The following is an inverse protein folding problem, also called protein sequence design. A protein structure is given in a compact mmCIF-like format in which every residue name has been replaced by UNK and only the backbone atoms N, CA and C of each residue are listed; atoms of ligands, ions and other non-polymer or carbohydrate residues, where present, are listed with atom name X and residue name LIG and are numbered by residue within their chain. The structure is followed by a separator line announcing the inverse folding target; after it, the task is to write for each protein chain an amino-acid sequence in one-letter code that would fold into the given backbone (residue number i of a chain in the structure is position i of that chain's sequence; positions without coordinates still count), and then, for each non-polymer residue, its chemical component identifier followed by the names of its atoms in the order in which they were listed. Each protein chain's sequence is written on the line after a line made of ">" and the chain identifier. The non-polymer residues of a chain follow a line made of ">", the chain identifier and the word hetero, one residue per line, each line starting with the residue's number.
data_IF_552956358636
#
_entry.id   IF_552956358636
#
_cell.length_a   1.000
_cell.length_b   1.000
_cell.length_c   1.000
_cell.angle_alpha   90.00
_cell.angle_beta   90.00
_cell.angle_gamma   90.00
#
_symmetry.space_group_name_H-M   'P 1'
#
loop_
_entity.id
_entity.type
_entity.pdbx_description
1 polymer ?
#
# COMPACT_ATOMS: atom_id res chain seq x y z
N UNK A 1 -1.19 -4.49 32.22
CA UNK A 1 -1.32 -6.28 31.54
C UNK A 1 -2.26 -5.84 30.83
N UNK A 2 -1.20 -6.74 29.41
CA UNK A 2 -1.85 -5.88 28.26
C UNK A 2 -2.72 -6.78 27.40
N UNK A 3 -3.78 -5.61 26.39
CA UNK A 3 -4.91 -6.04 25.86
C UNK A 3 -4.63 -7.01 24.71
N UNK A 4 -3.35 -6.59 24.42
CA UNK A 4 -2.70 -7.01 22.81
C UNK A 4 -3.40 -8.61 22.38
N UNK A 5 -2.88 -9.72 23.30
CA UNK A 5 -3.27 -10.85 22.80
C UNK A 5 -4.96 -11.42 22.52
N UNK A 6 -5.86 -10.08 22.36
CA UNK A 6 -7.11 -10.60 21.79
C UNK A 6 -7.58 -9.38 20.71
N UNK A 7 -7.16 -8.75 20.07
CA UNK A 7 -6.90 -7.64 18.95
C UNK A 7 -6.67 -8.19 17.68
N UNK A 8 -6.29 -9.22 17.54
CA UNK A 8 -5.77 -9.62 16.01
C UNK A 8 -6.68 -10.82 15.78
N UNK A 9 -7.38 -11.73 16.86
CA UNK A 9 -8.02 -12.36 16.37
C UNK A 9 -9.62 -11.85 16.30
N UNK A 10 -10.16 -10.57 16.89
CA UNK A 10 -11.16 -10.01 16.82
C UNK A 10 -10.88 -9.78 15.12
N UNK A 11 -10.19 -8.82 15.10
CA UNK A 11 -9.61 -8.26 13.72
C UNK A 11 -9.82 -9.05 12.16
N UNK A 12 -9.73 -10.35 12.70
CA UNK A 12 -9.93 -11.57 11.43
C UNK A 12 -10.95 -12.08 11.56
N UNK A 13 -11.61 -12.61 13.08
CA UNK A 13 -13.22 -12.90 13.24
C UNK A 13 -13.91 -11.92 12.23
N UNK A 14 -14.22 -10.42 12.46
CA UNK A 14 -14.92 -9.63 12.48
C UNK A 14 -14.73 -9.44 10.20
N UNK A 15 -13.57 -9.45 9.95
CA UNK A 15 -13.05 -9.74 8.51
C UNK A 15 -13.71 -10.83 7.94
N UNK A 16 -13.98 -11.66 8.41
CA UNK A 16 -14.62 -13.35 7.90
C UNK A 16 -16.04 -13.27 7.79
N UNK A 17 -16.45 -12.52 8.90
CA UNK A 17 -18.43 -12.55 9.19
C UNK A 17 -18.63 -11.02 8.39
N UNK A 18 -17.97 -10.44 8.18
CA UNK A 18 -18.39 -9.54 7.70
C UNK A 18 -18.66 -9.40 5.84
N UNK A 19 -20.03 -8.67 5.83
CA UNK A 19 -20.69 -9.01 4.06
C UNK A 19 -19.39 -8.24 3.37
N UNK A 20 -19.12 -8.94 2.45
CA UNK A 20 -17.98 -8.77 1.35
C UNK A 20 -18.55 -7.62 0.39
N UNK A 21 -20.10 -7.01 0.42
CA UNK A 21 -20.80 -5.81 -0.34
C UNK A 21 -19.95 -4.68 0.93
N UNK A 22 -19.75 -4.73 1.89
CA UNK A 22 -18.76 -3.82 2.90
C UNK A 22 -16.77 -3.22 2.08
N UNK A 23 -16.88 -2.79 1.01
CA UNK A 23 -15.66 -2.89 0.52
C UNK A 23 -14.38 -2.50 0.89
N UNK A 24 -15.16 -1.22 1.67
CA UNK A 24 -14.41 -0.53 2.63
C UNK A 24 -14.04 -0.59 3.52
N UNK A 25 -15.27 -1.23 4.73
CA UNK A 25 -14.49 -1.52 5.55
C UNK A 25 -13.67 -2.96 6.14
N UNK A 26 -14.11 -4.15 4.63
CA UNK A 26 -13.14 -5.20 4.81
C UNK A 26 -11.90 -5.28 4.14
N UNK A 27 -11.75 -4.13 3.28
CA UNK A 27 -10.17 -3.26 3.03
C UNK A 27 -9.22 -2.77 4.06
N UNK A 28 -10.20 -2.04 4.82
CA UNK A 28 -9.52 -1.25 6.54
C UNK A 28 -8.93 -2.20 7.38
N UNK A 29 -10.20 -3.37 7.35
CA UNK A 29 -9.73 -4.74 8.24
C UNK A 29 -8.59 -5.44 7.54
N UNK A 30 -8.38 -5.77 6.58
CA UNK A 30 -7.18 -6.43 5.71
C UNK A 30 -5.77 -5.61 5.89
N UNK A 31 -5.90 -3.98 5.86
CA UNK A 31 -5.01 -3.61 6.20
C UNK A 31 -3.97 -2.72 7.46
N UNK A 32 -5.41 -3.06 8.25
CA UNK A 32 -4.82 -2.73 10.37
C UNK A 32 -4.07 -4.17 10.48
N UNK A 33 -4.81 -5.54 10.03
CA UNK A 33 -4.32 -7.12 10.14
C UNK A 33 -2.90 -6.91 9.54
N UNK A 34 -2.41 -6.34 8.45
CA UNK A 34 -1.23 -6.58 7.81
C UNK A 34 -0.33 -5.48 8.27
N UNK A 35 -0.69 -4.28 8.74
CA UNK A 35 -0.03 -3.28 9.99
C UNK A 35 0.10 -3.97 10.85
N UNK A 36 -0.73 -4.78 11.38
CA UNK A 36 -0.27 -4.90 12.94
C UNK A 36 1.15 -6.30 12.97
N UNK A 37 0.64 -7.20 11.79
CA UNK A 37 2.11 -8.40 11.54
C UNK A 37 3.02 -8.01 10.93
N UNK A 38 3.14 -6.05 10.14
CA UNK A 38 4.16 -5.86 9.97
C UNK A 38 4.58 -4.73 11.23
N UNK A 39 4.33 -4.31 12.04
CA UNK A 39 4.27 -3.61 12.59
C UNK A 39 5.47 -3.74 14.08
N UNK A 40 5.69 -5.04 13.85
CA UNK A 40 6.73 -5.58 14.79
C UNK A 40 8.15 -5.32 13.98
N UNK A 41 8.27 -4.98 12.26
CA UNK A 41 9.05 -4.89 11.61
C UNK A 41 9.15 -3.39 11.12
N UNK A 42 8.55 -2.17 11.59
CA UNK A 42 8.05 -1.38 10.59
C UNK A 42 7.98 0.06 11.25
N UNK A 43 8.12 -0.14 12.97
CA UNK A 43 8.62 1.32 14.28
C UNK A 43 9.82 1.98 13.74
N UNK A 44 10.54 1.52 12.61
CA UNK A 44 11.28 2.95 12.03
C UNK A 44 11.17 3.27 10.36
N UNK A 45 9.18 3.18 10.59
CA UNK A 45 8.70 3.62 9.44
C UNK A 45 7.77 4.73 9.21
N UNK A 46 8.13 5.62 9.82
CA UNK A 46 7.39 7.09 9.51
C UNK A 46 8.93 7.41 8.35
N UNK A 47 8.13 7.95 7.29
CA UNK A 47 9.34 8.56 6.04
C UNK A 47 10.75 8.62 6.78
N UNK A 48 11.99 8.24 7.04
CA UNK A 48 12.78 8.45 7.27
C UNK A 48 13.43 10.04 6.84
N UNK A 49 12.99 11.05 7.77
CA UNK A 49 13.18 12.45 7.30
C UNK A 49 15.07 12.36 6.60
N UNK A 50 15.65 12.08 7.39
CA UNK A 50 16.52 11.47 7.12
C UNK A 50 17.36 10.28 6.56
N UNK A 51 18.14 10.61 5.40
CA UNK A 51 19.05 9.10 4.93
C UNK A 51 20.32 9.03 5.90
N UNK A 52 20.76 8.07 6.08
CA UNK A 52 22.17 7.83 6.19
C UNK A 52 23.12 7.56 5.28
N UNK A 53 23.89 8.51 5.05
CA UNK A 53 24.51 8.29 4.02
C UNK A 53 26.30 7.47 4.41
N UNK A 54 26.31 7.25 5.39
CA UNK A 54 27.63 6.70 5.82
C UNK A 54 27.35 4.65 5.79
N UNK A 55 26.04 4.84 5.79
CA UNK A 55 25.77 3.29 5.78
C UNK A 55 25.25 2.63 4.42
N UNK A 56 25.48 3.76 3.53
CA UNK A 56 25.41 2.75 1.74
C UNK A 56 24.20 2.14 1.55
N UNK A 57 23.24 2.36 2.30
CA UNK A 57 21.65 1.01 2.21
C UNK A 57 21.20 1.29 0.69
N UNK A 58 20.42 0.57 -0.09
CA UNK A 58 19.88 0.97 -1.39
C UNK A 58 18.48 1.86 -0.94
N UNK A 59 18.09 2.48 -1.65
CA UNK A 59 16.88 3.74 -0.80
C UNK A 59 15.70 3.33 -2.34
N UNK A 60 14.77 3.18 -2.07
CA UNK A 60 13.73 2.89 -2.59
C UNK A 60 13.11 4.78 -2.74
N UNK A 61 13.30 5.03 -4.10
CA UNK A 61 12.81 6.37 -4.85
C UNK A 61 11.45 6.08 -5.13
N UNK A 62 10.01 7.28 -4.90
CA UNK A 62 9.19 6.60 -5.85
C UNK A 62 8.80 8.70 -6.24
N UNK A 63 7.89 8.54 -7.47
CA UNK A 63 7.49 9.42 -8.00
C UNK A 63 6.29 9.69 -8.19
N UNK A 64 5.40 10.38 -8.44
CA UNK A 64 3.96 10.19 -9.11
C UNK A 64 3.78 11.54 -9.90
N UNK A 65 3.59 10.66 -11.18
CA UNK A 65 3.48 11.95 -11.99
C UNK A 65 2.35 12.26 -12.40
N UNK A 66 1.59 13.68 -13.02
CA UNK A 66 0.13 13.34 -12.98
C UNK A 66 0.53 12.74 -15.18
N UNK A 67 -0.71 12.47 -15.55
CA UNK A 67 -0.90 12.34 -16.88
C UNK A 67 -2.28 13.36 -17.65
N UNK A 68 -1.93 14.34 -17.99
CA UNK A 68 -2.80 15.67 -18.85
C UNK A 68 -3.78 15.13 -19.33
N UNK A 69 -5.11 14.32 -18.88
CA UNK A 69 -5.60 14.01 -19.59
C UNK A 69 -7.09 14.72 -19.77
N UNK A 70 -7.20 15.84 -18.94
CA UNK A 70 -7.93 16.83 -19.43
C UNK A 70 -7.88 17.65 -20.61
N UNK A 71 -6.33 17.85 -21.01
CA UNK A 71 -6.16 18.42 -21.64
C UNK A 71 -6.04 18.19 -22.86
N UNK A 72 -5.93 16.87 -23.13
CA UNK A 72 -6.11 15.77 -24.13
C UNK A 72 -6.60 14.59 -24.09
N UNK A 73 -7.98 14.63 -23.99
CA UNK A 73 -9.24 13.98 -23.46
C UNK A 73 -9.04 12.68 -24.91
N UNK A 74 -8.41 12.65 -25.81
CA UNK A 74 -8.49 12.14 -27.17
C UNK A 74 -7.01 11.19 -27.27
N UNK A 75 -5.94 11.03 -26.34
CA UNK A 75 -4.79 10.85 -26.45
C UNK A 75 -4.20 9.49 -25.72
N UNK A 76 -4.14 8.67 -26.02
CA UNK A 76 -3.84 7.37 -25.30
C UNK A 76 -2.38 7.33 -24.69
N UNK A 77 -2.00 8.43 -23.74
CA UNK A 77 -1.11 8.43 -23.04
C UNK A 77 -0.57 6.93 -22.33
N UNK A 78 -1.29 5.94 -21.77
CA UNK A 78 -1.08 4.77 -21.01
C UNK A 78 -0.21 3.33 -22.59
N UNK A 79 -1.02 3.62 -23.63
CA UNK A 79 -1.07 2.71 -24.65
C UNK A 79 0.59 3.39 -25.60
N UNK A 80 0.79 4.94 -26.12
CA UNK A 80 1.88 5.13 -25.87
C UNK A 80 3.14 4.59 -24.93
N UNK A 81 3.14 4.68 -23.55
CA UNK A 81 4.00 4.68 -22.29
C UNK A 81 4.05 3.10 -22.66
N UNK A 82 3.48 2.58 -22.55
CA UNK A 82 3.25 0.85 -22.67
C UNK A 82 3.97 0.62 -23.72
N UNK A 83 4.04 0.70 -24.63
CA UNK A 83 4.27 0.25 -25.92
C UNK A 83 3.64 -0.52 -26.95
N UNK A 84 4.02 -1.39 -27.71
CA UNK A 84 3.41 -2.41 -28.41
C UNK A 84 3.39 -3.79 -27.18
N UNK A 85 2.59 -4.64 -27.35
CA UNK A 85 2.36 -5.48 -26.17
C UNK A 85 3.63 -6.87 -27.26
N UNK A 86 4.51 -6.82 -26.78
CA UNK A 86 5.47 -8.20 -27.24
C UNK A 86 5.23 -9.29 -26.00
N UNK A 87 4.47 -9.64 -25.99
CA UNK A 87 4.48 -11.23 -24.80
C UNK A 87 4.32 -12.58 -25.48
N UNK A 88 5.60 -13.33 -25.30
CA UNK A 88 5.68 -14.45 -25.91
C UNK A 88 4.56 -15.47 -25.20
#
# INVERSE_FOLDING_TARGET
>A
MHPENKYLPELVAEKNSLDPSFVHAVRLLAEEIEKHEGDELRKDGGMKKYLDIISNKNIKLSERVLIPVQQYPKFNFVGKLLGPREIP
#
